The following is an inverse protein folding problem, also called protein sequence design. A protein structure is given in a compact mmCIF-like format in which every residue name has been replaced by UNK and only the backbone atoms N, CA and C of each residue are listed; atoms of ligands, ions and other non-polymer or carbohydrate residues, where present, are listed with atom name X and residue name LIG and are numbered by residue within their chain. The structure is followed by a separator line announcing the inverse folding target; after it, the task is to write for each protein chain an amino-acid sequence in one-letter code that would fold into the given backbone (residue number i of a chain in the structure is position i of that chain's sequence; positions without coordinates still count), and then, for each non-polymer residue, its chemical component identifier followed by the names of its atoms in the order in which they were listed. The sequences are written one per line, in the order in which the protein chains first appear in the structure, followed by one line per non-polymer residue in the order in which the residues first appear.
data_IF_715949663873
#
_entry.id   IF_715949663873
#
_cell.length_a   1.000
_cell.length_b   1.000
_cell.length_c   1.000
_cell.angle_alpha   90.00
_cell.angle_beta   90.00
_cell.angle_gamma   90.00
#
_symmetry.space_group_name_H-M   'P 1'
#
loop_
_entity.id
_entity.type
_entity.pdbx_description
1 polymer ?
#
# COMPACT_ATOMS: atom_id res chain seq x y z
N UNK A 1 -62.09 57.41 19.91
CA UNK A 1 -62.67 57.18 20.96
C UNK A 1 -61.57 56.48 21.71
N UNK A 2 -61.19 56.94 23.41
CA UNK A 2 -60.80 56.24 24.21
C UNK A 2 -59.23 55.17 23.96
N UNK A 3 -58.40 55.70 24.27
CA UNK A 3 -57.90 56.05 25.49
C UNK A 3 -57.18 55.25 26.99
N UNK A 4 -56.34 55.06 27.37
CA UNK A 4 -55.60 54.58 28.44
C UNK A 4 -55.01 53.44 28.47
N UNK A 5 -53.86 53.10 29.05
CA UNK A 5 -52.89 53.94 29.59
C UNK A 5 -51.52 53.13 29.40
N UNK A 6 -50.43 53.76 30.30
CA UNK A 6 -48.97 53.50 31.00
C UNK A 6 -49.14 52.49 32.12
N UNK A 7 -48.43 51.65 31.94
CA UNK A 7 -46.84 51.88 33.41
C UNK A 7 -45.41 51.52 33.27
N UNK A 8 -44.89 52.73 33.58
CA UNK A 8 -43.23 52.39 33.55
C UNK A 8 -43.26 52.53 35.02
N UNK A 9 -42.23 52.09 35.15
CA UNK A 9 -41.11 51.58 36.51
C UNK A 9 -41.06 50.36 37.78
N UNK A 10 -39.92 50.46 37.61
CA UNK A 10 -38.40 50.03 38.61
C UNK A 10 -37.39 49.16 37.88
N UNK A 11 -36.28 49.63 38.51
CA UNK A 11 -35.64 50.05 39.11
C UNK A 11 -34.37 50.09 38.75
N UNK A 12 -32.92 51.34 38.68
CA UNK A 12 -32.01 51.34 38.31
C UNK A 12 -31.40 50.26 39.61
N UNK A 13 -30.50 49.73 40.00
CA UNK A 13 -29.26 49.38 40.84
C UNK A 13 -28.37 48.58 40.04
N UNK A 14 -26.86 48.83 40.33
CA UNK A 14 -26.04 48.52 40.15
C UNK A 14 -25.33 48.35 38.86
N UNK A 15 -24.77 49.61 38.77
CA UNK A 15 -23.23 49.70 38.11
C UNK A 15 -22.10 49.48 39.19
N UNK A 16 -21.05 49.26 38.09
CA UNK A 16 -19.47 49.28 39.31
C UNK A 16 -19.51 48.24 39.96
N UNK A 17 -18.75 47.05 39.08
CA UNK A 17 -17.26 46.53 39.87
C UNK A 17 -16.54 45.86 38.52
N UNK A 18 -16.03 47.10 37.99
CA UNK A 18 -14.57 46.77 37.37
C UNK A 18 -13.62 46.48 38.60
N UNK A 19 -12.84 44.64 38.09
CA UNK A 19 -11.95 45.04 38.70
C UNK A 19 -11.12 43.96 37.37
N UNK A 20 -10.10 44.17 36.59
CA UNK A 20 -9.40 43.09 35.99
C UNK A 20 -9.10 41.50 36.16
N UNK A 21 -8.73 40.68 35.12
CA UNK A 21 -8.20 39.60 35.60
C UNK A 21 -7.76 39.60 33.93
N UNK A 22 -6.75 39.68 33.72
CA UNK A 22 -6.06 39.56 32.49
C UNK A 22 -6.15 37.79 32.63
N UNK A 23 -6.60 37.07 31.78
CA UNK A 23 -6.29 35.32 30.89
C UNK A 23 -6.38 35.77 29.85
N UNK A 24 -4.90 35.52 28.90
CA UNK A 24 -4.43 34.98 27.95
C UNK A 24 -5.38 34.43 26.89
N UNK A 25 -5.20 34.94 25.74
CA UNK A 25 -5.95 34.14 24.63
C UNK A 25 -4.98 33.22 24.37
N UNK A 26 -5.40 31.94 23.85
CA UNK A 26 -4.82 31.06 22.71
C UNK A 26 -5.43 30.96 21.81
N UNK A 27 -5.72 32.13 20.44
CA UNK A 27 -6.33 31.80 18.96
C UNK A 27 -5.47 30.23 18.73
N UNK A 28 -6.97 28.99 18.63
CA UNK A 28 -7.04 28.11 18.16
C UNK A 28 -8.17 27.77 17.32
N UNK A 29 -8.41 28.37 16.09
CA UNK A 29 -8.80 28.64 15.18
C UNK A 29 -8.42 27.75 14.94
N UNK A 30 -8.73 26.33 15.38
CA UNK A 30 -8.52 25.04 14.59
C UNK A 30 -9.67 25.00 13.45
N UNK A 31 -9.79 26.08 12.40
CA UNK A 31 -10.08 25.60 11.20
C UNK A 31 -10.33 24.04 11.13
N UNK A 32 -10.87 22.98 11.59
CA UNK A 32 -11.57 21.63 11.08
C UNK A 32 -12.32 22.40 10.08
N UNK A 33 -11.35 22.47 8.87
CA UNK A 33 -12.20 21.86 7.61
C UNK A 33 -12.10 20.46 8.19
N UNK A 34 -12.87 19.55 8.26
CA UNK A 34 -13.13 18.11 8.08
C UNK A 34 -12.94 18.21 6.59
N UNK A 35 -11.84 17.84 6.31
CA UNK A 35 -11.77 17.10 4.99
C UNK A 35 -12.37 15.97 4.94
N UNK A 36 -13.19 15.70 4.00
CA UNK A 36 -14.20 14.42 4.07
C UNK A 36 -13.54 13.39 4.47
N UNK A 37 -13.74 12.68 5.32
CA UNK A 37 -13.31 11.74 6.60
C UNK A 37 -12.26 10.94 5.90
N UNK A 38 -11.00 11.61 5.93
CA UNK A 38 -9.71 10.24 5.97
C UNK A 38 -9.98 9.12 6.74
N UNK A 39 -10.94 9.16 6.96
CA UNK A 39 -11.17 7.56 7.46
C UNK A 39 -11.26 6.87 5.49
N UNK A 40 -11.32 6.88 4.94
CA UNK A 40 -11.46 5.47 3.62
C UNK A 40 -11.43 4.47 5.32
N UNK A 41 -12.71 4.73 5.15
CA UNK A 41 -13.75 3.56 4.93
C UNK A 41 -13.92 3.54 3.57
N UNK A 42 -12.97 2.90 2.78
CA UNK A 42 -13.17 1.68 2.35
C UNK A 42 -14.09 0.74 3.23
N UNK A 43 -14.99 1.06 3.68
CA UNK A 43 -16.05 -0.09 3.28
C UNK A 43 -15.31 -1.25 2.08
N UNK A 44 -14.53 -1.78 2.64
CA UNK A 44 -14.32 -3.17 1.78
C UNK A 44 -15.72 -4.10 0.93
N UNK A 45 -17.05 -3.39 1.82
CA UNK A 45 -18.36 -3.61 1.25
C UNK A 45 -18.78 -2.51 0.47
N UNK A 46 -17.60 -1.59 -0.42
CA UNK A 46 -18.02 -0.95 -1.26
C UNK A 46 -17.67 -1.36 -2.21
N UNK A 47 -18.31 -2.81 -2.31
CA UNK A 47 -19.28 -3.18 -3.55
C UNK A 47 -20.26 -2.36 -3.80
N UNK A 48 -20.17 -1.71 -5.11
CA UNK A 48 -21.14 -1.26 -5.66
C UNK A 48 -22.36 -2.36 -5.81
N UNK A 49 -23.13 -2.38 -5.30
CA UNK A 49 -24.00 -3.51 -5.05
C UNK A 49 -24.18 -4.55 -5.91
N UNK A 50 -23.17 -5.20 -5.98
CA UNK A 50 -23.60 -6.32 -6.35
C UNK A 50 -23.13 -7.01 -5.00
N UNK A 51 -24.05 -7.57 -4.35
CA UNK A 51 -24.56 -8.44 -3.46
C UNK A 51 -24.46 -9.78 -4.18
N UNK A 52 -23.29 -10.03 -5.30
CA UNK A 52 -22.91 -11.47 -5.71
C UNK A 52 -22.84 -12.67 -4.83
N UNK A 53 -24.26 -12.92 -4.19
CA UNK A 53 -24.44 -13.86 -3.49
C UNK A 53 -23.41 -14.70 -2.95
N UNK A 54 -22.86 -14.76 -1.89
CA UNK A 54 -21.44 -15.25 -1.46
C UNK A 54 -22.11 -16.94 -1.72
N UNK A 55 -21.53 -17.80 -2.64
CA UNK A 55 -21.97 -18.82 -3.08
C UNK A 55 -21.64 -19.97 -2.02
N UNK A 56 -22.71 -20.18 -1.40
CA UNK A 56 -21.99 -21.52 -0.24
C UNK A 56 -21.63 -22.72 -0.39
N UNK A 57 -20.41 -22.79 -0.95
CA UNK A 57 -19.53 -24.23 -1.25
C UNK A 57 -19.87 -25.26 -0.06
N UNK A 58 -21.08 -26.27 -0.11
CA UNK A 58 -21.02 -27.27 0.56
C UNK A 58 -20.28 -28.63 -0.46
N UNK A 59 -19.26 -29.02 0.44
CA UNK A 59 -18.42 -29.74 0.33
C UNK A 59 -18.89 -31.18 1.09
N UNK A 60 -18.83 -32.27 0.14
CA UNK A 60 -19.31 -33.65 1.02
C UNK A 60 -18.09 -34.52 1.30
N UNK A 61 -17.22 -34.63 0.62
CA UNK A 61 -16.29 -35.12 0.56
C UNK A 61 -15.35 -35.10 1.54
N UNK A 62 -13.96 -35.86 2.13
CA UNK A 62 -13.07 -35.85 3.22
C UNK A 62 -11.80 -34.89 2.68
N UNK A 63 -11.58 -34.74 1.57
CA UNK A 63 -10.53 -34.33 0.92
C UNK A 63 -11.19 -32.61 0.59
N UNK A 64 -11.95 -32.49 -0.28
CA UNK A 64 -12.29 -31.18 -0.47
C UNK A 64 -12.82 -30.54 0.74
N UNK A 65 -13.52 -30.92 1.76
CA UNK A 65 -13.17 -30.51 3.23
C UNK A 65 -12.69 -29.96 3.58
N UNK A 66 -11.38 -30.74 4.08
CA UNK A 66 -9.90 -29.93 4.41
C UNK A 66 -9.42 -29.55 3.72
N UNK A 67 -10.04 -29.41 2.54
CA UNK A 67 -9.08 -28.09 1.24
C UNK A 67 -9.72 -27.03 1.86
N UNK A 68 -11.07 -27.07 1.96
CA UNK A 68 -12.06 -25.66 2.37
C UNK A 68 -11.94 -24.84 3.74
N UNK A 69 -11.55 -25.98 4.62
CA UNK A 69 -11.21 -25.75 6.06
C UNK A 69 -10.12 -24.53 6.13
N UNK A 70 -8.92 -25.57 5.24
CA UNK A 70 -7.30 -24.30 5.47
C UNK A 70 -7.31 -23.29 4.66
N UNK A 71 -8.47 -23.12 3.53
CA UNK A 71 -8.73 -22.20 2.46
C UNK A 71 -9.27 -21.09 3.40
N UNK A 72 -10.56 -21.45 4.22
CA UNK A 72 -11.11 -20.26 4.80
C UNK A 72 -10.62 -20.26 6.45
N UNK A 73 -10.13 -21.12 6.92
CA UNK A 73 -9.23 -20.70 7.81
C UNK A 73 -7.74 -20.20 8.09
N UNK A 74 -6.99 -20.83 7.65
CA UNK A 74 -5.21 -20.99 7.77
C UNK A 74 -4.86 -19.49 6.87
N UNK A 75 -5.12 -20.26 5.30
CA UNK A 75 -5.56 -18.80 4.22
C UNK A 75 -5.99 -17.52 4.67
N UNK A 76 -7.39 -17.52 4.94
CA UNK A 76 -7.95 -16.21 5.47
C UNK A 76 -7.11 -15.69 6.70
N UNK A 77 -6.65 -16.41 7.58
CA UNK A 77 -5.75 -15.82 8.52
C UNK A 77 -4.61 -15.06 8.70
N UNK A 78 -3.73 -16.04 7.76
CA UNK A 78 -2.65 -15.36 6.83
C UNK A 78 -2.86 -14.34 6.29
N UNK A 79 -3.79 -13.77 5.41
CA UNK A 79 -3.62 -12.90 4.75
C UNK A 79 -4.16 -11.95 5.26
N UNK A 80 -5.11 -11.69 6.66
CA UNK A 80 -5.56 -10.73 7.39
C UNK A 80 -4.26 -9.97 8.11
N UNK A 81 -3.50 -11.10 8.53
CA UNK A 81 -1.89 -10.73 9.34
C UNK A 81 -1.39 -9.76 8.03
N UNK A 82 -0.89 -10.61 6.96
CA UNK A 82 0.10 -9.50 6.20
C UNK A 82 -0.46 -8.57 5.37
N UNK A 83 -1.80 -8.30 5.42
CA UNK A 83 -2.72 -7.28 5.10
C UNK A 83 -2.77 -6.20 6.17
N UNK A 84 -2.22 -6.49 7.62
CA UNK A 84 -2.75 -5.51 8.96
C UNK A 84 -1.23 -4.98 8.87
N UNK A 85 -0.14 -5.82 8.89
CA UNK A 85 0.70 -5.54 8.37
C UNK A 85 1.36 -4.15 7.52
N UNK A 86 0.70 -4.62 6.42
CA UNK A 86 0.87 -4.05 5.47
C UNK A 86 0.22 -2.38 5.44
N UNK A 87 -0.87 -2.38 5.92
CA UNK A 87 -1.82 -1.22 6.32
C UNK A 87 -1.01 -0.48 7.18
N UNK A 88 -0.51 -0.99 8.43
CA UNK A 88 0.22 -0.55 9.36
C UNK A 88 1.37 0.63 8.59
N UNK A 89 2.44 -0.34 8.01
CA UNK A 89 3.60 0.22 7.05
C UNK A 89 2.88 1.27 6.18
N UNK A 90 1.94 0.88 5.13
CA UNK A 90 1.17 2.27 4.25
C UNK A 90 1.38 3.45 4.98
N UNK A 91 0.80 3.02 6.37
CA UNK A 91 0.03 4.68 7.80
C UNK A 91 1.19 5.50 7.60
N UNK A 92 2.84 4.56 8.08
CA UNK A 92 3.64 5.53 7.76
C UNK A 92 4.60 5.91 6.75
N UNK A 93 4.73 5.08 5.54
CA UNK A 93 5.59 5.36 4.64
C UNK A 93 5.04 5.40 3.03
N UNK A 94 3.56 5.72 3.03
CA UNK A 94 2.63 6.08 1.92
C UNK A 94 2.90 7.81 1.97
N UNK A 95 3.00 8.58 2.81
CA UNK A 95 3.24 9.38 2.65
C UNK A 95 4.58 9.92 2.11
N UNK A 96 5.90 9.50 2.25
CA UNK A 96 6.44 9.13 1.24
C UNK A 96 6.31 9.50 -0.16
N UNK A 97 5.28 9.29 -1.00
CA UNK A 97 4.99 9.01 -2.20
C UNK A 97 3.95 10.33 -2.20
N UNK A 98 3.35 10.82 -1.44
CA UNK A 98 2.41 11.86 -1.41
C UNK A 98 3.36 13.39 -1.60
N UNK A 99 3.92 13.20 -0.65
CA UNK A 99 4.96 14.20 -0.06
C UNK A 99 5.75 14.54 -1.50
N UNK A 100 6.53 13.59 -1.63
CA UNK A 100 7.24 13.68 -2.68
C UNK A 100 6.30 14.66 -4.20
N UNK A 101 5.64 14.01 -4.51
CA UNK A 101 4.59 14.56 -5.64
C UNK A 101 3.97 15.93 -5.62
N UNK A 102 3.63 16.00 -4.20
CA UNK A 102 3.38 17.52 -3.54
C UNK A 102 4.40 18.14 -3.81
N UNK A 103 5.50 17.74 -3.39
CA UNK A 103 6.75 18.86 -3.51
C UNK A 103 7.12 19.27 -4.62
N UNK A 104 7.15 17.99 -5.98
CA UNK A 104 7.28 18.33 -7.48
C UNK A 104 6.65 19.34 -8.04
N UNK A 105 5.36 19.12 -8.04
CA UNK A 105 4.21 19.96 -8.55
C UNK A 105 3.89 21.57 -7.63
N UNK A 106 4.47 21.43 -6.63
CA UNK A 106 4.63 23.03 -6.46
C UNK A 106 6.22 23.64 -6.30
N UNK A 107 7.18 23.10 -6.73
CA UNK A 107 8.19 23.26 -7.24
C UNK A 107 8.61 23.70 -8.85
N UNK A 108 7.66 23.04 -9.08
CA UNK A 108 7.63 22.67 -10.94
C UNK A 108 6.45 24.24 -11.25
N UNK A 109 5.70 24.70 -10.58
CA UNK A 109 5.07 26.06 -10.41
C UNK A 109 5.45 26.99 -10.04
N UNK A 110 6.93 26.70 -9.42
CA UNK A 110 7.49 27.78 -8.63
C UNK A 110 8.38 28.37 -9.73
N UNK A 111 9.41 27.68 -10.78
CA UNK A 111 9.84 27.56 -11.80
C UNK A 111 9.37 29.29 -12.83
N UNK A 112 8.50 29.00 -13.45
CA UNK A 112 7.53 30.24 -14.56
C UNK A 112 7.65 31.30 -13.64
N UNK A 113 7.51 31.43 -12.11
CA UNK A 113 6.90 32.49 -11.65
C UNK A 113 8.20 33.63 -11.35
N UNK A 114 9.23 33.20 -11.22
CA UNK A 114 10.55 34.15 -10.63
C UNK A 114 10.44 34.67 -11.47
N UNK A 115 10.35 36.06 -11.05
CA UNK A 115 10.62 37.44 -11.96
C UNK A 115 12.00 37.59 -12.58
N UNK A 116 12.99 36.88 -12.06
CA UNK A 116 14.73 36.79 -11.93
C UNK A 116 14.98 35.41 -12.83
N UNK A 117 15.46 35.28 -14.26
CA UNK A 117 15.55 34.20 -15.00
C UNK A 117 16.83 33.19 -13.83
N UNK A 118 17.86 33.81 -13.31
CA UNK A 118 18.50 33.61 -12.66
C UNK A 118 18.30 32.71 -12.19
N UNK A 119 17.16 33.01 -10.69
CA UNK A 119 16.34 32.41 -10.24
C UNK A 119 15.60 30.98 -10.51
N UNK A 120 15.04 31.10 -11.53
CA UNK A 120 14.20 30.24 -12.28
C UNK A 120 15.13 29.47 -12.67
N UNK A 121 16.15 28.92 -13.36
CA UNK A 121 16.83 28.50 -13.48
C UNK A 121 17.90 27.28 -12.46
N UNK A 122 17.99 28.12 -11.31
CA UNK A 122 18.41 27.53 -9.89
C UNK A 122 17.33 26.29 -9.47
N UNK A 123 16.23 27.24 -9.43
CA UNK A 123 14.87 25.59 -9.26
C UNK A 123 14.66 24.68 -10.04
N UNK A 124 14.80 25.25 -11.18
CA UNK A 124 14.76 24.05 -12.33
C UNK A 124 16.06 22.91 -12.31
N UNK A 125 16.76 23.20 -12.20
CA UNK A 125 18.35 22.41 -11.66
C UNK A 125 17.79 21.84 -10.42
N UNK A 126 17.02 22.22 -9.24
CA UNK A 126 16.77 21.32 -8.17
C UNK A 126 15.42 20.55 -8.70
N UNK A 127 15.05 21.15 -9.42
CA UNK A 127 13.50 20.01 -9.79
C UNK A 127 14.10 18.70 -10.63
N UNK A 128 14.98 19.15 -11.87
CA UNK A 128 15.25 18.43 -13.06
C UNK A 128 16.30 17.00 -12.21
N UNK A 129 17.28 17.40 -10.87
CA UNK A 129 17.78 16.17 -10.30
C UNK A 129 17.39 15.43 -9.60
N UNK A 130 15.69 16.14 -8.83
CA UNK A 130 15.66 15.29 -7.26
C UNK A 130 13.82 15.15 -7.88
N UNK A 131 13.06 15.93 -8.99
CA UNK A 131 11.75 15.65 -8.74
C UNK A 131 11.15 15.33 -10.37
N UNK A 132 12.11 15.92 -11.24
CA UNK A 132 11.31 15.45 -12.59
C UNK A 132 11.64 13.58 -12.38
N UNK A 133 10.74 13.14 -13.09
CA UNK A 133 10.14 11.73 -12.75
C UNK A 133 11.28 11.00 -14.55
N UNK A 134 11.70 11.64 -15.11
CA UNK A 134 12.45 11.61 -16.25
C UNK A 134 13.56 12.26 -16.36
N UNK A 135 14.14 12.86 -15.73
CA UNK A 135 15.30 13.60 -15.69
C UNK A 135 16.45 12.91 -16.04
N UNK A 136 17.53 13.45 -17.21
CA UNK A 136 18.79 12.81 -17.41
C UNK A 136 19.51 12.78 -16.21
N UNK A 137 19.70 14.23 -15.10
CA UNK A 137 20.60 14.29 -13.99
C UNK A 137 20.21 14.09 -13.31
N UNK A 138 19.42 13.12 -12.94
CA UNK A 138 19.15 12.08 -11.57
C UNK A 138 19.77 11.98 -10.53
N UNK A 139 20.19 12.40 -9.73
CA UNK A 139 21.00 10.96 -8.39
C UNK A 139 20.45 10.31 -8.39
N UNK A 140 21.13 9.35 -7.76
CA UNK A 140 20.55 7.87 -7.47
C UNK A 140 19.21 7.77 -6.25
N UNK A 141 19.49 8.28 -5.41
CA UNK A 141 18.34 8.79 -4.60
C UNK A 141 16.76 9.18 -5.49
N UNK A 142 16.88 10.20 -5.98
CA UNK A 142 15.91 10.16 -7.12
C UNK A 142 15.64 9.53 -7.67
N UNK A 143 16.05 8.68 -8.11
CA UNK A 143 15.50 7.32 -9.12
C UNK A 143 15.05 6.40 -8.04
N UNK A 144 15.52 6.09 -7.25
CA UNK A 144 14.91 5.38 -6.18
C UNK A 144 13.25 5.67 -5.08
N UNK A 145 13.31 7.10 -5.71
CA UNK A 145 11.57 7.41 -5.25
C UNK A 145 10.79 7.22 -6.12
N UNK A 146 11.45 7.18 -7.36
CA UNK A 146 10.49 6.46 -8.16
C UNK A 146 10.01 5.13 -8.34
N UNK A 147 11.41 4.62 -7.99
CA UNK A 147 10.90 2.94 -8.14
C UNK A 147 10.22 2.49 -7.24
N UNK A 148 10.43 3.42 -5.60
CA UNK A 148 9.46 2.99 -4.55
C UNK A 148 8.26 3.29 -4.98
N UNK A 149 8.02 4.22 -5.41
CA UNK A 149 6.53 4.47 -5.61
C UNK A 149 5.98 3.48 -6.48
N UNK A 150 6.83 3.24 -7.83
CA UNK A 150 6.28 2.52 -8.74
C UNK A 150 6.07 0.74 -7.79
N UNK A 151 6.45 0.27 -7.16
CA UNK A 151 6.51 -0.55 -6.23
C UNK A 151 5.34 -0.40 -5.53
N UNK A 152 5.21 0.79 -4.76
CA UNK A 152 3.89 0.73 -3.94
C UNK A 152 2.90 0.90 -5.17
N UNK A 153 2.51 1.17 -5.64
CA UNK A 153 1.29 1.47 -7.07
C UNK A 153 1.13 -0.31 -7.19
N UNK A 154 1.70 -0.74 -7.60
CA UNK A 154 2.02 -2.29 -7.89
C UNK A 154 1.41 -3.54 -6.93
N UNK A 155 2.00 -2.89 -5.25
CA UNK A 155 1.00 -3.81 -4.62
C UNK A 155 0.08 -3.51 -4.09
N UNK A 156 -0.52 -2.09 -4.37
CA UNK A 156 -1.67 -1.77 -3.71
C UNK A 156 -2.95 -2.23 -5.28
N UNK A 157 -2.36 -2.54 -6.44
CA UNK A 157 -2.91 -3.32 -7.59
C UNK A 157 -3.17 -4.75 -7.55
N UNK A 158 -2.10 -5.27 -7.05
CA UNK A 158 -2.18 -6.81 -7.01
C UNK A 158 -3.05 -7.08 -5.73
N UNK A 159 -3.02 -6.33 -4.52
CA UNK A 159 -3.86 -6.80 -3.59
C UNK A 159 -5.12 -6.23 -3.70
N UNK A 160 -6.05 -5.52 -4.35
CA UNK A 160 -6.86 -5.16 -5.02
C UNK A 160 -7.52 -6.84 -5.86
N UNK A 161 -6.56 -7.01 -6.57
CA UNK A 161 -6.53 -8.43 -7.36
C UNK A 161 -7.09 -9.90 -6.72
N UNK A 162 -5.91 -9.87 -5.91
CA UNK A 162 -6.00 -10.59 -5.11
C UNK A 162 -7.33 -10.99 -4.16
N UNK A 163 -7.91 -9.75 -4.04
CA UNK A 163 -9.10 -9.76 -2.92
C UNK A 163 -10.33 -10.25 -3.82
N UNK A 164 -10.18 -9.54 -5.26
CA UNK A 164 -11.76 -9.87 -6.25
C UNK A 164 -11.30 -11.45 -6.76
N UNK A 165 -10.25 -12.25 -6.48
CA UNK A 165 -10.30 -13.39 -6.95
C UNK A 165 -11.01 -14.12 -5.65
N UNK A 166 -10.34 -14.04 -4.55
CA UNK A 166 -10.85 -14.54 -2.68
C UNK A 166 -12.20 -14.36 -2.65
N UNK A 167 -12.87 -13.28 -2.88
CA UNK A 167 -14.27 -12.62 -2.89
C UNK A 167 -15.07 -13.15 -3.80
N UNK A 168 -14.65 -13.56 -5.01
CA UNK A 168 -14.89 -14.58 -6.29
C UNK A 168 -14.97 -16.07 -6.07
N UNK A 169 -14.10 -16.44 -4.93
CA UNK A 169 -14.40 -17.77 -4.21
C UNK A 169 -13.52 -18.57 -5.53
N UNK A 170 -12.62 -18.21 -6.33
CA UNK A 170 -12.58 -18.73 -7.56
C UNK A 170 -11.26 -19.84 -7.16
N UNK A 171 -10.71 -20.19 -6.32
CA UNK A 171 -10.41 -21.39 -5.45
C UNK A 171 -11.10 -22.29 -5.34
N UNK A 172 -12.01 -22.34 -4.75
CA UNK A 172 -13.49 -23.05 -4.44
C UNK A 172 -13.91 -23.78 -5.54
N UNK A 173 -14.20 -22.82 -6.34
CA UNK A 173 -14.93 -23.64 -7.94
C UNK A 173 -13.64 -24.53 -8.29
N UNK A 174 -12.80 -24.72 -8.19
CA UNK A 174 -11.78 -25.67 -8.77
C UNK A 174 -12.04 -26.89 -7.69
N UNK A 175 -12.32 -26.60 -6.36
CA UNK A 175 -12.35 -27.84 -5.32
C UNK A 175 -13.68 -28.38 -5.37
N UNK A 176 -14.55 -27.83 -5.94
CA UNK A 176 -15.98 -28.25 -6.33
C UNK A 176 -15.87 -29.48 -7.28
N UNK A 177 -15.20 -29.08 -8.69
CA UNK A 177 -15.08 -30.08 -9.32
C UNK A 177 -14.37 -31.46 -8.94
N UNK A 178 -13.82 -31.31 -7.86
CA UNK A 178 -13.17 -32.73 -7.42
C UNK A 178 -14.30 -33.31 -6.78
N UNK A 179 -15.12 -32.78 -5.33
CA UNK A 179 -16.53 -33.28 -4.72
C UNK A 179 -17.30 -33.90 -5.64
N UNK A 180 -17.44 -32.65 -6.61
CA UNK A 180 -18.82 -33.55 -7.51
C UNK A 180 -18.37 -34.84 -7.94
N UNK A 181 -16.95 -34.90 -8.75
CA UNK A 181 -16.04 -36.48 -9.28
C UNK A 181 -16.26 -37.40 -8.34
N UNK A 182 -16.02 -37.02 -6.91
CA UNK A 182 -16.19 -38.06 -5.57
C UNK A 182 -17.34 -38.05 -5.22
N UNK A 183 -18.82 -37.47 -5.77
CA UNK A 183 -20.00 -37.71 -6.00
C UNK A 183 -20.73 -38.64 -6.85
N UNK A 184 -19.99 -39.43 -7.79
CA UNK A 184 -20.23 -40.40 -8.96
C UNK A 184 -21.17 -39.40 -9.93
N UNK A 185 -20.52 -38.23 -9.93
CA UNK A 185 -21.24 -37.25 -11.22
C UNK A 185 -19.92 -37.74 -12.04
N UNK A 186 -20.48 -37.73 -13.58
CA UNK A 186 -19.49 -38.16 -14.39
C UNK A 186 -18.79 -36.80 -15.03
N UNK A 187 -17.34 -36.66 -14.81
CA UNK A 187 -16.83 -35.61 -15.14
C UNK A 187 -15.58 -36.29 -15.72
N UNK A 188 -15.04 -35.27 -17.21
CA UNK A 188 -14.51 -35.67 -18.01
C UNK A 188 -12.93 -35.98 -16.96
N UNK A 189 -11.70 -36.53 -17.54
CA UNK A 189 -10.77 -36.38 -16.77
C UNK A 189 -9.59 -35.43 -16.98
N UNK A 190 -10.15 -34.67 -18.27
CA UNK A 190 -9.31 -33.50 -18.32
C UNK A 190 -10.02 -32.45 -17.58
N UNK A 191 -10.95 -32.11 -17.34
CA UNK A 191 -11.77 -31.62 -16.46
C UNK A 191 -11.08 -31.49 -15.03
N UNK A 192 -11.15 -32.84 -14.25
CA UNK A 192 -10.32 -33.15 -13.23
C UNK A 192 -8.88 -32.72 -13.09
N UNK A 193 -8.11 -33.23 -14.17
CA UNK A 193 -6.44 -32.75 -14.06
C UNK A 193 -6.55 -31.04 -14.35
N UNK A 194 -7.85 -30.46 -15.03
CA UNK A 194 -7.29 -28.72 -15.11
C UNK A 194 -7.56 -28.24 -13.56
N UNK A 195 -8.56 -28.92 -13.02
CA UNK A 195 -9.06 -28.29 -11.98
C UNK A 195 -7.85 -28.60 -10.82
N UNK A 196 -7.29 -29.41 -10.62
CA UNK A 196 -6.41 -30.20 -9.60
C UNK A 196 -4.82 -28.83 -10.25
N UNK A 197 -4.83 -28.57 -10.92
CA UNK A 197 -3.29 -27.69 -11.82
C UNK A 197 -3.69 -26.55 -11.26
N UNK A 198 -5.14 -25.87 -11.93
CA UNK A 198 -5.49 -24.49 -11.82
C UNK A 198 -5.70 -24.15 -10.33
N UNK A 199 -5.76 -25.33 -9.04
CA UNK A 199 -5.97 -25.29 -7.64
C UNK A 199 -4.20 -24.73 -7.18
N UNK A 200 -3.35 -25.66 -7.67
CA UNK A 200 -2.02 -25.27 -7.82
C UNK A 200 -1.86 -23.96 -7.82
N UNK A 201 -1.92 -23.72 -9.25
CA UNK A 201 -1.36 -21.96 -9.81
C UNK A 201 -2.09 -20.85 -9.00
N UNK A 202 -3.33 -21.37 -9.13
CA UNK A 202 -4.07 -20.41 -8.30
C UNK A 202 -3.13 -20.01 -6.75
N UNK A 203 -2.60 -20.95 -5.64
CA UNK A 203 -2.05 -20.66 -4.55
C UNK A 203 -0.72 -20.33 -4.97
N UNK A 204 -0.14 -20.74 -5.69
CA UNK A 204 1.22 -20.32 -6.54
C UNK A 204 1.41 -18.36 -7.01
N UNK A 205 0.45 -17.93 -7.54
CA UNK A 205 -0.11 -16.81 -8.13
C UNK A 205 -0.62 -15.69 -6.99
N UNK A 206 -1.06 -16.58 -6.10
CA UNK A 206 -1.87 -15.23 -5.35
C UNK A 206 -1.66 -15.49 -3.72
N UNK A 207 -1.00 -16.52 -3.37
CA UNK A 207 -0.72 -16.75 -1.89
C UNK A 207 1.02 -16.72 -1.65
N UNK A 208 1.68 -17.79 -2.35
CA UNK A 208 3.30 -17.70 -1.75
C UNK A 208 4.04 -18.69 -3.18
N UNK A 209 5.19 -18.47 -3.79
CA UNK A 209 5.72 -19.22 -4.64
C UNK A 209 7.25 -18.78 -3.92
N UNK A 210 7.77 -20.48 -3.34
CA UNK A 210 9.24 -20.14 -3.37
C UNK A 210 10.13 -20.11 -3.94
N UNK A 211 10.29 -20.33 -5.44
CA UNK A 211 10.82 -20.61 -6.51
C UNK A 211 11.18 -18.65 -7.14
N UNK A 212 9.78 -18.05 -6.84
CA UNK A 212 9.61 -16.57 -7.62
C UNK A 212 10.25 -15.43 -6.00
N UNK A 213 10.73 -15.91 -5.39
CA UNK A 213 10.77 -15.14 -4.28
C UNK A 213 12.14 -14.15 -4.03
N UNK A 214 12.10 -12.43 -4.50
CA UNK A 214 12.93 -11.85 -4.41
C UNK A 214 13.75 -11.90 -3.70
N UNK A 215 15.47 -12.00 -4.07
CA UNK A 215 16.06 -11.45 -3.17
C UNK A 215 17.18 -9.89 -2.60
N UNK A 216 17.70 -10.07 -2.10
CA UNK A 216 18.41 -8.55 -1.92
C UNK A 216 19.80 -8.54 -3.31
N UNK A 217 20.53 -9.43 -3.65
CA UNK A 217 20.96 -9.66 -4.77
C UNK A 217 20.23 -9.02 -6.09
N UNK A 218 19.21 -9.37 -5.91
CA UNK A 218 18.13 -9.45 -7.32
C UNK A 218 18.39 -7.85 -7.30
N UNK A 219 17.68 -7.01 -6.20
CA UNK A 219 17.22 -6.06 -6.35
C UNK A 219 18.60 -5.07 -6.68
N UNK A 220 19.54 -5.17 -5.99
CA UNK A 220 20.81 -4.36 -6.26
C UNK A 220 21.11 -4.70 -7.70
N UNK A 221 21.15 -5.68 -8.66
CA UNK A 221 20.61 -6.02 -10.11
C UNK A 221 20.05 -5.10 -10.96
N UNK A 222 18.80 -4.94 -10.38
CA UNK A 222 18.00 -3.57 -11.22
C UNK A 222 18.41 -2.35 -11.68
N UNK A 223 18.18 -2.56 -12.98
CA UNK A 223 18.42 -1.24 -13.69
C UNK A 223 17.54 0.02 -13.39
N UNK A 224 17.68 0.73 -12.08
CA UNK A 224 17.04 1.90 -11.47
C UNK A 224 16.86 2.81 -12.88
N UNK A 225 17.56 2.60 -13.51
CA UNK A 225 17.30 4.10 -14.98
C UNK A 225 16.30 3.68 -16.13
N UNK A 226 16.18 2.05 -15.97
CA UNK A 226 15.89 1.77 -17.71
C UNK A 226 14.43 1.01 -17.38
N UNK A 227 14.11 1.02 -15.96
CA UNK A 227 13.05 -0.04 -16.12
C UNK A 227 11.89 0.54 -15.27
N UNK A 228 10.88 1.31 -16.48
CA UNK A 228 9.27 1.89 -16.25
C UNK A 228 8.33 0.53 -15.94
N UNK A 229 8.84 -0.37 -15.85
CA UNK A 229 8.19 -1.65 -15.42
C UNK A 229 8.27 -1.60 -14.26
N UNK A 230 7.27 -2.38 -12.83
CA UNK A 230 7.94 -2.57 -11.81
C UNK A 230 8.10 -4.29 -12.14
N UNK A 231 7.14 -5.13 -13.14
CA UNK A 231 7.33 -6.37 -13.37
C UNK A 231 8.33 -7.25 -13.61
N UNK A 232 9.35 -7.48 -12.62
CA UNK A 232 10.06 -8.83 -12.53
C UNK A 232 9.18 -9.99 -11.72
N UNK A 233 8.35 -9.60 -10.75
CA UNK A 233 8.05 -10.25 -9.68
C UNK A 233 6.69 -10.85 -9.65
N UNK A 234 6.93 -12.10 -8.48
CA UNK A 234 5.63 -12.91 -8.45
C UNK A 234 4.34 -11.86 -7.91
N UNK A 235 3.12 -12.24 -8.17
CA UNK A 235 2.13 -11.75 -7.77
C UNK A 235 1.42 -12.38 -6.26
N UNK A 236 2.22 -12.88 -5.64
CA UNK A 236 1.84 -14.03 -4.65
C UNK A 236 1.97 -12.75 -3.43
N UNK A 237 0.82 -12.75 -2.82
CA UNK A 237 0.97 -11.73 -1.66
C UNK A 237 2.13 -11.32 -1.02
N UNK A 238 2.33 -12.92 -0.33
CA UNK A 238 3.75 -13.02 0.66
C UNK A 238 5.06 -12.74 -0.21
N UNK A 239 5.47 -12.95 -1.54
CA UNK A 239 6.30 -12.47 -2.15
C UNK A 239 6.45 -10.89 -2.53
N UNK A 240 5.73 -10.40 -2.70
CA UNK A 240 5.17 -9.05 -2.93
C UNK A 240 5.66 -8.18 -1.82
N UNK A 241 4.81 -8.58 -0.56
CA UNK A 241 5.13 -7.73 0.67
C UNK A 241 6.52 -8.21 1.10
N UNK A 242 6.91 -8.95 0.96
CA UNK A 242 8.71 -9.41 1.29
C UNK A 242 9.40 -8.41 0.18
N UNK A 243 9.00 -8.31 -0.84
CA UNK A 243 10.01 -7.42 -1.72
C UNK A 243 9.66 -6.07 -1.68
N UNK A 244 8.59 -5.40 -0.91
CA UNK A 244 8.17 -4.24 -0.85
C UNK A 244 9.38 -3.78 0.70
N UNK A 245 9.66 -5.13 1.50
CA UNK A 245 10.33 -4.66 2.61
C UNK A 245 11.53 -4.65 2.16
N UNK A 246 11.96 -5.51 0.98
CA UNK A 246 13.51 -5.40 0.56
C UNK A 246 13.43 -3.94 0.06
N UNK A 247 12.54 -2.96 -0.52
CA UNK A 247 12.79 -2.38 -1.71
C UNK A 247 12.82 -1.07 -0.33
N UNK A 248 11.94 -1.14 0.83
CA UNK A 248 11.94 -0.21 1.96
C UNK A 248 13.62 -0.07 2.67
N UNK A 249 14.32 -1.41 2.49
CA UNK A 249 15.77 -1.37 3.55
C UNK A 249 16.86 -0.49 2.22
N UNK A 250 16.39 -0.97 0.73
CA UNK A 250 17.24 -0.25 -0.25
C UNK A 250 17.18 1.14 -0.60
N UNK A 251 16.07 1.87 -0.23
CA UNK A 251 15.30 3.04 0.18
C UNK A 251 16.25 3.91 1.55
N UNK A 252 16.02 2.88 2.54
CA UNK A 252 16.91 3.09 3.77
C UNK A 252 18.39 3.38 3.58
N UNK A 253 18.78 2.34 2.50
CA UNK A 253 20.58 2.48 2.62
C UNK A 253 21.00 3.40 2.08
N UNK A 254 19.92 3.82 1.16
CA UNK A 254 20.06 5.20 0.17
C UNK A 254 20.16 6.68 0.82
N UNK A 255 19.08 6.44 1.45
CA UNK A 255 18.67 7.50 2.62
C UNK A 255 19.56 7.88 3.45
N UNK A 256 20.45 6.30 4.31
CA UNK A 256 21.33 7.22 5.20
C UNK A 256 22.74 6.98 4.76
N UNK A 257 23.16 6.93 3.57
CA UNK A 257 24.48 7.42 3.27
C UNK A 257 24.63 8.94 3.06
N UNK A 258 25.06 9.35 3.78
CA UNK A 258 25.50 11.02 4.42
C UNK A 258 25.68 11.81 3.43
N UNK A 259 26.34 11.54 2.28
CA UNK A 259 27.03 12.12 1.23
C UNK A 259 25.43 12.14 0.63
N UNK A 260 24.30 11.33 0.03
CA UNK A 260 22.92 12.11 -1.16
C UNK A 260 22.23 12.78 0.18
N UNK A 261 21.95 12.10 1.48
CA UNK A 261 21.17 13.15 1.79
C UNK A 261 21.61 14.68 2.46
N UNK A 262 22.71 14.64 2.79
CA UNK A 262 23.19 15.90 2.34
C UNK A 262 23.36 16.62 1.14
N UNK A 263 23.71 16.18 0.27
CA UNK A 263 23.40 16.51 -1.15
C UNK A 263 22.17 17.34 -1.29
N UNK A 264 21.39 16.71 -0.87
CA UNK A 264 19.70 16.62 -0.92
C UNK A 264 19.54 17.92 0.05
N UNK A 265 20.11 17.75 1.26
CA UNK A 265 19.49 19.60 1.94
C UNK A 265 20.52 20.11 1.42
N UNK A 266 21.44 20.35 0.96
CA UNK A 266 22.26 21.42 0.45
C UNK A 266 21.54 21.91 -0.85
N UNK A 267 21.18 21.27 -1.81
CA UNK A 267 20.32 21.93 -2.77
C UNK A 267 19.27 22.27 -2.81
N UNK A 268 18.41 21.77 -1.87
CA UNK A 268 17.13 22.40 -1.41
C UNK A 268 17.69 23.62 -0.64
N UNK A 269 18.86 24.14 0.04
CA UNK A 269 18.69 25.15 0.95
C UNK A 269 19.01 26.28 -0.47
N UNK A 270 19.71 25.82 -1.58
CA UNK A 270 20.03 26.57 -2.63
C UNK A 270 18.71 27.18 -3.20
N UNK A 271 18.26 25.85 -3.47
CA UNK A 271 16.66 26.21 -4.21
C UNK A 271 15.68 27.37 -3.30
N UNK A 272 15.99 27.01 -2.04
CA UNK A 272 15.30 28.13 -1.33
C UNK A 272 15.05 29.63 -1.50
N UNK A 273 16.92 29.49 -1.47
CA UNK A 273 17.28 30.95 -1.71
C UNK A 273 16.82 31.78 -2.69
N UNK A 274 16.68 31.13 -3.71
CA UNK A 274 16.37 31.57 -5.22
C UNK A 274 14.95 31.43 -5.17
N UNK A 275 13.65 31.04 -4.86
CA UNK A 275 12.04 31.53 -4.52
C UNK A 275 12.18 32.59 -3.93
N UNK A 276 12.24 33.53 -4.64
CA UNK A 276 12.16 35.18 -3.98
C UNK A 276 10.09 35.81 -4.55
N UNK A 277 9.58 35.10 -5.29
CA UNK A 277 8.51 35.25 -6.20
C UNK A 277 7.66 33.70 -5.45
N UNK A 278 6.96 33.62 -4.53
CA UNK A 278 5.77 32.34 -4.35
C UNK A 278 4.30 33.16 -4.22
N UNK A 279 3.82 33.45 -5.53
CA UNK A 279 2.37 34.38 -5.80
C UNK A 279 1.20 33.32 -5.20
N UNK A 280 1.73 31.85 -5.44
CA UNK A 280 1.00 30.94 -5.09
C UNK A 280 0.54 30.74 -3.35
N UNK A 281 1.15 30.93 -2.60
CA UNK A 281 1.51 30.86 -1.22
C UNK A 281 1.74 29.78 -0.84
N UNK A 282 2.43 28.73 -2.11
CA UNK A 282 2.79 27.22 -2.38
C UNK A 282 3.41 27.15 -1.08
N UNK A 283 2.92 25.64 -0.04
CA UNK A 283 4.03 25.12 1.17
C UNK A 283 4.57 24.49 0.57
N UNK A 284 5.57 24.37 -0.48
CA UNK A 284 6.64 23.39 -0.43
C UNK A 284 8.06 22.79 0.97
N UNK A 285 7.89 23.62 1.36
CA UNK A 285 8.53 23.73 3.09
C UNK A 285 8.13 22.53 3.79
N UNK A 286 6.42 22.51 4.03
CA UNK A 286 6.09 21.92 4.82
C UNK A 286 6.40 20.51 4.09
N UNK A 287 6.51 19.91 2.66
CA UNK A 287 6.18 18.71 2.32
C UNK A 287 7.71 18.03 2.19
N UNK A 288 8.77 19.31 1.89
CA UNK A 288 10.31 18.81 2.34
C UNK A 288 10.49 18.54 3.44
N UNK A 289 9.89 19.35 4.72
CA UNK A 289 10.65 18.68 6.21
C UNK A 289 10.04 17.58 6.50
N UNK A 290 8.67 17.31 6.20
CA UNK A 290 8.23 15.85 6.23
C UNK A 290 8.97 15.03 5.80
N UNK A 291 9.45 15.16 4.54
CA UNK A 291 10.32 13.86 3.90
C UNK A 291 12.05 13.90 4.87
N UNK A 292 12.87 15.14 5.01
CA UNK A 292 13.58 14.89 5.65
C UNK A 292 13.48 14.73 7.30
N UNK A 293 12.40 15.03 8.09
CA UNK A 293 12.46 14.87 9.36
C UNK A 293 12.28 13.15 9.34
N UNK A 294 11.61 12.49 8.43
CA UNK A 294 11.11 10.83 8.18
C UNK A 294 12.26 10.25 8.34
N UNK A 295 13.36 10.84 6.64
CA UNK A 295 14.85 10.44 6.53
C UNK A 295 15.82 10.66 7.85
N UNK A 296 15.49 11.49 8.49
CA UNK A 296 16.54 11.81 9.58
C UNK A 296 15.95 10.36 10.64
N UNK A 297 15.10 10.23 11.05
CA UNK A 297 14.40 8.95 12.20
C UNK A 297 14.51 7.96 11.60
N UNK A 298 16.08 7.56 11.03
CA UNK A 298 16.49 5.92 10.19
C UNK A 298 15.49 5.23 9.42
N UNK A 299 13.72 5.45 9.63
CA UNK A 299 13.18 4.77 8.90
C UNK A 299 13.02 2.95 9.38
N UNK A 300 13.02 2.71 10.46
CA UNK A 300 12.85 1.65 11.10
C UNK A 300 11.67 0.50 11.08
N UNK A 301 11.94 -0.44 10.49
CA UNK A 301 10.88 -1.54 10.67
C UNK A 301 10.30 -2.10 12.16
N UNK A 302 9.49 -1.38 12.38
CA UNK A 302 9.21 -2.02 13.71
C UNK A 302 8.07 -3.82 13.90
N UNK A 303 7.88 -4.77 14.80
CA UNK A 303 7.47 -6.18 14.21
C UNK A 303 5.90 -5.83 13.98
N UNK A 304 5.15 -4.56 13.82
CA UNK A 304 3.98 -4.05 13.62
C UNK A 304 3.84 -3.49 11.94
N UNK A 305 5.00 -3.49 11.49
CA UNK A 305 4.73 -2.94 9.94
C UNK A 305 6.03 -4.11 9.31
N UNK A 306 7.08 -4.49 9.72
CA UNK A 306 7.90 -5.31 8.97
C UNK A 306 7.34 -5.96 8.11
N UNK A 307 7.56 -5.93 7.21
CA UNK A 307 6.77 -6.76 6.09
C UNK A 307 7.95 -7.76 5.30
N UNK A 308 9.31 -7.89 5.99
CA UNK A 308 9.95 -8.93 6.01
C UNK A 308 9.78 -10.02 6.88
N UNK A 309 8.98 -10.21 7.62
CA UNK A 309 9.30 -11.17 8.66
C UNK A 309 8.56 -12.28 7.76
N UNK A 310 9.74 -13.44 8.44
CA UNK A 310 9.88 -14.47 7.76
C UNK A 310 8.63 -15.55 8.18
N UNK A 311 8.31 -15.03 9.47
CA UNK A 311 7.38 -15.90 9.88
C UNK A 311 5.91 -16.26 8.70
N UNK A 312 5.64 -15.22 7.92
CA UNK A 312 4.63 -15.31 7.13
C UNK A 312 5.56 -16.25 5.91
N UNK A 313 6.35 -16.40 5.29
CA UNK A 313 6.75 -17.17 4.33
C UNK A 313 6.78 -18.85 4.94
N UNK A 314 7.08 -18.66 6.50
CA UNK A 314 7.22 -20.00 6.87
C UNK A 314 5.39 -20.32 7.08
N UNK A 315 4.35 -19.63 7.09
CA UNK A 315 3.33 -20.83 7.38
C UNK A 315 3.20 -20.24 6.13
N UNK A 316 2.80 -19.34 5.22
CA UNK A 316 2.42 -19.94 3.65
C UNK A 316 3.19 -21.31 3.17
N UNK A 317 4.79 -21.18 3.48
CA UNK A 317 5.22 -22.47 2.51
C UNK A 317 4.22 -23.90 3.48
N UNK A 318 3.87 -23.94 4.56
CA UNK A 318 3.55 -24.97 5.54
C UNK A 318 1.76 -25.16 5.00
N UNK A 319 1.66 -24.28 5.13
CA UNK A 319 -0.12 -24.35 4.35
C UNK A 319 0.50 -24.60 2.77
N UNK A 320 1.17 -24.05 2.28
CA UNK A 320 0.86 -24.84 0.63
C UNK A 320 1.32 -26.41 0.74
N UNK A 321 2.44 -26.99 1.47
CA UNK A 321 3.07 -28.64 1.44
C UNK A 321 1.06 -29.36 2.24
N UNK A 322 0.64 -28.72 2.83
CA UNK A 322 -0.56 -29.22 3.24
C UNK A 322 -1.66 -29.60 2.30
N UNK A 323 -1.77 -28.38 1.32
CA UNK A 323 -2.57 -28.31 0.04
C UNK A 323 -2.04 -28.99 -0.64
N UNK A 324 -1.02 -29.50 -1.21
CA UNK A 324 -0.39 -29.72 -2.31
C UNK A 324 -0.22 -31.25 -1.28
N UNK A 325 -0.07 -31.88 -0.28
CA UNK A 325 -0.18 -33.20 -0.18
C UNK A 325 -1.81 -34.10 -0.28
N UNK A 326 -2.68 -33.30 -0.02
CA UNK A 326 -4.29 -33.14 -0.14
C UNK A 326 -4.76 -33.26 -1.93
N UNK A 327 -4.11 -32.55 -2.62
CA UNK A 327 -3.31 -32.24 -4.12
C UNK A 327 -3.45 -34.09 -4.58
N UNK A 328 -2.28 -33.58 -4.01
CA UNK A 328 -1.72 -35.31 -4.64
C UNK A 328 -2.00 -36.80 -4.17
N UNK A 329 -2.93 -36.47 -2.96
CA UNK A 329 -3.70 -37.86 -2.54
C UNK A 329 -4.80 -37.95 -3.69
N UNK A 330 -5.54 -36.85 -4.25
CA UNK A 330 -6.77 -36.95 -5.37
C UNK A 330 -5.87 -37.42 -6.70
N UNK A 331 -5.01 -36.47 -6.77
CA UNK A 331 -4.10 -37.37 -7.87
C UNK A 331 -4.16 -38.71 -7.93
N UNK A 332 -3.46 -39.69 -6.84
CA UNK A 332 -3.51 -40.86 -6.58
C UNK A 332 -4.71 -41.84 -6.98
N UNK A 333 -5.69 -40.87 -6.21
CA UNK A 333 -6.97 -41.50 -6.46
C UNK A 333 -7.91 -41.61 -7.72
N UNK A 334 -7.31 -40.88 -8.51
CA UNK A 334 -7.77 -40.56 -10.00
C UNK A 334 -6.82 -41.58 -10.97
N UNK A 335 -5.69 -41.67 -10.76
CA UNK A 335 -5.54 -42.48 -11.48
C UNK A 335 -4.50 -41.55 -12.36
N UNK A 336 -4.03 -40.39 -11.89
CA UNK A 336 -3.44 -39.46 -12.77
C UNK A 336 -1.88 -39.29 -12.32
N UNK A 337 -1.27 -39.82 -11.50
CA UNK A 337 0.25 -39.66 -10.89
C UNK A 337 1.45 -39.21 -12.18
N UNK A 338 1.24 -39.95 -13.52
CA UNK A 338 1.77 -39.77 -14.71
C UNK A 338 1.72 -38.55 -15.32
N UNK A 339 0.85 -37.73 -15.19
CA UNK A 339 0.10 -36.62 -16.31
C UNK A 339 0.07 -35.55 -15.42
N UNK A 340 0.37 -35.22 -13.98
CA UNK A 340 0.16 -34.03 -12.61
C UNK A 340 1.29 -33.86 -12.64
N UNK A 341 2.11 -33.12 -12.49
CA UNK A 341 3.18 -32.33 -10.98
C UNK A 341 3.29 -31.29 -10.66
N UNK A 342 3.00 -31.40 -9.20
CA UNK A 342 3.21 -30.15 -8.04
C UNK A 342 4.01 -29.52 -8.28
N UNK A 343 4.97 -29.27 -8.87
CA UNK A 343 6.33 -28.23 -8.59
C UNK A 343 6.25 -27.00 -8.39
N UNK A 344 7.43 -26.65 -6.93
CA UNK A 344 7.69 -25.28 -7.05
C UNK A 344 8.00 -24.57 -8.33
N UNK A 345 8.82 -25.12 -9.41
CA UNK A 345 9.44 -24.50 -10.68
C UNK A 345 8.15 -24.88 -11.63
N UNK A 346 7.74 -23.97 -11.58
CA UNK A 346 7.32 -23.70 -13.20
C UNK A 346 7.05 -22.22 -13.93
#
# INVERSE_FOLDING_TARGET
MKGFNMNWKNKMFLKYASTLSIVLVPFFSISCIKYPNDKENINLDGSIDNKDETKDFIFNHEIPKKIKEIYGNSISELFLEVKEKYRNYRTKYFNINRKLKSLSKKVEALIPEQGIPENSAEIEKFYNKWLLEDGKDRCKLAKLFNKYQLIFQDVDAVLSDVNLVFDNQQFLKFIKVLDQRESGIDIKQGEIQNAIISSWKFLKNHLYNKAKISKEEDLEKINIESDKNSHSHSHAIINLMFEMGLWHLLLKKNVLDINQLNEFKKDYATFKKNVVDNIGQRNYESDYKFLIDLFENEMELEDNNNLMNKIFQTKAEKIMNQLKALLNEQIKKEGLENDIFLGWND
#
